data_IF_734186882108
#
_entry.id   IF_734186882108
#
_cell.length_a   1.000
_cell.length_b   1.000
_cell.length_c   1.000
_cell.angle_alpha   90.00
_cell.angle_beta   90.00
_cell.angle_gamma   90.00
#
_symmetry.space_group_name_H-M   'P 1'
#
loop_
_entity.id
_entity.type
_entity.pdbx_description
1 polymer ?
#
# COMPACT_ATOMS: atom_id res chain seq x y z
N UNK A 1 47.00 -41.09 0.38
CA UNK A 1 46.34 -42.37 0.23
C UNK A 1 46.41 -43.04 1.05
N UNK A 2 47.97 -43.71 1.56
CA UNK A 2 48.09 -44.83 2.51
C UNK A 2 47.36 -45.14 3.64
N UNK A 3 46.39 -44.04 4.26
CA UNK A 3 45.70 -44.50 5.67
C UNK A 3 44.65 -45.11 4.96
N UNK A 4 43.69 -44.63 3.87
CA UNK A 4 42.84 -45.30 3.60
C UNK A 4 42.87 -46.44 2.95
N UNK A 5 44.28 -47.13 2.54
CA UNK A 5 44.69 -48.12 2.27
C UNK A 5 44.71 -49.28 3.62
N UNK A 6 45.46 -48.45 4.42
CA UNK A 6 45.71 -49.62 5.69
C UNK A 6 44.61 -49.58 6.90
N UNK A 7 43.24 -48.61 6.96
CA UNK A 7 42.54 -48.53 7.84
C UNK A 7 40.95 -48.48 6.78
N UNK A 8 39.89 -49.58 7.80
CA UNK A 8 38.85 -49.50 7.11
C UNK A 8 37.69 -48.08 7.73
N UNK A 9 36.75 -48.42 7.31
CA UNK A 9 35.59 -46.24 7.64
C UNK A 9 35.15 -46.96 8.90
N UNK A 10 35.26 -47.98 9.83
CA UNK A 10 35.49 -48.39 11.03
C UNK A 10 36.42 -48.09 12.19
N UNK A 11 37.42 -47.82 12.09
CA UNK A 11 38.73 -47.52 12.21
C UNK A 11 38.67 -46.29 13.15
N UNK A 12 38.85 -46.11 14.43
CA UNK A 12 39.03 -44.84 15.34
C UNK A 12 40.25 -44.23 14.87
N UNK A 13 40.80 -43.65 13.63
CA UNK A 13 41.78 -42.65 13.46
C UNK A 13 41.55 -41.57 12.65
N UNK A 14 40.66 -41.22 11.76
CA UNK A 14 39.62 -40.38 11.34
C UNK A 14 39.81 -39.14 12.34
N UNK A 15 39.83 -37.85 11.73
CA UNK A 15 39.87 -36.86 12.44
C UNK A 15 38.58 -35.89 11.87
N UNK A 16 37.53 -35.34 12.55
CA UNK A 16 36.55 -34.41 12.07
C UNK A 16 37.22 -32.84 12.06
N UNK A 17 37.57 -31.98 10.84
CA UNK A 17 37.95 -30.70 11.28
C UNK A 17 37.56 -29.83 12.26
N UNK A 18 38.83 -29.44 12.94
CA UNK A 18 38.41 -28.49 13.87
C UNK A 18 37.99 -29.15 15.40
N UNK A 19 37.96 -30.79 15.35
CA UNK A 19 38.35 -31.66 16.34
C UNK A 19 39.77 -32.67 16.75
N UNK A 20 40.49 -32.56 17.26
CA UNK A 20 41.90 -33.49 17.66
C UNK A 20 41.43 -34.66 17.72
N UNK A 21 39.82 -35.51 18.41
CA UNK A 21 39.83 -36.73 18.83
C UNK A 21 39.46 -37.68 17.36
N UNK A 22 40.13 -38.91 17.57
CA UNK A 22 40.22 -39.96 16.74
C UNK A 22 38.50 -40.40 16.49
N UNK A 23 38.13 -40.50 15.26
CA UNK A 23 37.20 -41.31 15.07
C UNK A 23 36.38 -41.90 14.12
N UNK A 24 35.61 -42.93 13.89
CA UNK A 24 34.96 -43.48 12.59
C UNK A 24 35.20 -43.01 11.60
N UNK A 25 35.32 -43.16 10.08
CA UNK A 25 35.25 -42.08 8.90
C UNK A 25 33.75 -41.73 8.88
N UNK A 26 32.66 -42.35 8.93
CA UNK A 26 31.47 -41.47 8.92
C UNK A 26 30.82 -40.65 10.14
N UNK A 27 31.56 -40.91 11.11
CA UNK A 27 31.73 -39.86 12.32
C UNK A 27 32.49 -39.20 12.19
N UNK A 28 33.45 -38.63 11.37
CA UNK A 28 34.56 -37.29 11.35
C UNK A 28 34.08 -36.83 10.13
N UNK A 29 33.00 -37.49 9.11
CA UNK A 29 32.30 -36.62 7.99
C UNK A 29 31.16 -36.27 8.29
N UNK A 30 30.38 -36.76 9.33
CA UNK A 30 29.11 -35.99 10.30
C UNK A 30 29.36 -35.17 10.53
N UNK A 31 28.22 -33.75 10.29
CA UNK A 31 28.33 -32.14 10.79
C UNK A 31 27.01 -32.02 11.46
N UNK A 32 27.18 -32.88 12.49
CA UNK A 32 25.88 -32.24 13.57
C UNK A 32 25.21 -30.98 13.46
N UNK A 33 26.05 -30.12 13.31
CA UNK A 33 25.99 -28.63 13.40
C UNK A 33 25.33 -27.67 12.41
N UNK A 34 25.67 -28.59 11.31
CA UNK A 34 25.12 -27.74 9.73
C UNK A 34 23.81 -27.36 9.71
N UNK A 35 23.60 -28.51 10.21
CA UNK A 35 21.42 -27.95 10.08
C UNK A 35 21.52 -26.78 10.47
N UNK A 36 21.92 -26.71 12.09
CA UNK A 36 21.89 -25.76 12.63
C UNK A 36 22.31 -24.08 12.38
N UNK A 37 23.66 -24.33 11.87
CA UNK A 37 24.27 -23.35 11.34
C UNK A 37 23.68 -22.79 9.85
N UNK A 38 22.78 -23.62 9.27
CA UNK A 38 22.56 -23.01 8.30
C UNK A 38 20.92 -22.47 8.47
N UNK A 39 20.22 -23.03 9.29
CA UNK A 39 19.34 -22.15 9.99
C UNK A 39 19.86 -20.70 10.37
N UNK A 40 20.40 -20.96 11.24
CA UNK A 40 21.19 -19.72 11.59
C UNK A 40 21.58 -18.48 10.85
N UNK A 41 22.07 -18.81 9.42
CA UNK A 41 22.65 -18.09 8.53
C UNK A 41 21.19 -17.70 7.36
N UNK A 42 20.60 -18.24 7.33
CA UNK A 42 18.60 -17.89 6.92
C UNK A 42 18.19 -17.26 7.63
N UNK A 43 18.17 -17.14 8.74
CA UNK A 43 17.56 -16.66 9.35
C UNK A 43 18.10 -14.75 9.62
N UNK A 44 19.63 -14.85 9.42
CA UNK A 44 20.30 -13.87 9.59
C UNK A 44 19.88 -12.95 8.22
N UNK A 45 19.91 -13.83 6.86
CA UNK A 45 19.58 -13.29 5.55
C UNK A 45 17.97 -12.80 5.70
N UNK A 46 17.09 -13.44 6.08
CA UNK A 46 15.87 -13.23 6.00
C UNK A 46 15.55 -11.80 7.25
N UNK A 47 16.53 -11.91 8.16
CA UNK A 47 16.17 -10.75 9.21
C UNK A 47 16.83 -9.19 8.42
N UNK A 48 18.26 -9.46 8.10
CA UNK A 48 18.75 -8.32 6.55
C UNK A 48 17.58 -8.21 5.56
N UNK A 49 16.69 -8.49 5.41
CA UNK A 49 16.52 -8.47 3.58
C UNK A 49 14.77 -7.78 4.22
N UNK A 50 14.32 -8.12 5.62
CA UNK A 50 13.20 -7.55 5.98
C UNK A 50 13.53 -6.57 6.65
N UNK A 51 15.20 -5.78 7.40
CA UNK A 51 15.47 -4.44 7.82
C UNK A 51 15.21 -3.68 6.18
N UNK A 52 16.03 -3.94 5.03
CA UNK A 52 16.26 -3.29 3.89
C UNK A 52 14.62 -2.99 3.28
N UNK A 53 14.02 -4.37 3.31
CA UNK A 53 12.48 -3.69 2.44
C UNK A 53 11.56 -2.25 3.69
N UNK A 54 12.13 -2.83 4.75
CA UNK A 54 11.56 -1.81 5.65
C UNK A 54 12.03 -0.47 5.32
N UNK A 55 13.94 -0.30 5.18
CA UNK A 55 14.68 1.39 5.27
C UNK A 55 13.94 1.73 3.58
N UNK A 56 13.79 0.22 2.75
CA UNK A 56 13.17 1.08 1.55
C UNK A 56 12.00 1.79 1.31
N UNK A 57 11.13 1.17 2.15
CA UNK A 57 9.47 1.31 2.57
C UNK A 57 9.84 3.06 3.24
N UNK A 58 10.26 3.05 4.11
CA UNK A 58 11.14 4.17 4.41
C UNK A 58 11.35 5.45 4.21
N UNK A 59 11.96 5.24 2.55
CA UNK A 59 12.73 6.11 2.07
C UNK A 59 11.46 6.43 0.80
N UNK A 60 10.57 5.67 0.67
CA UNK A 60 9.24 5.96 -0.43
C UNK A 60 8.21 6.69 0.46
N UNK A 61 8.41 6.68 1.51
CA UNK A 61 7.39 7.52 2.54
C UNK A 61 7.13 8.83 1.75
N UNK A 62 5.49 9.07 1.15
CA UNK A 62 5.41 10.34 1.26
C UNK A 62 5.28 11.18 2.22
N UNK A 63 5.06 12.67 1.75
CA UNK A 63 5.30 13.99 2.36
C UNK A 63 3.63 14.82 2.39
N UNK A 64 3.37 15.22 2.98
CA UNK A 64 2.42 16.21 2.95
C UNK A 64 2.45 17.34 2.08
N UNK A 65 1.81 18.01 0.95
CA UNK A 65 2.15 18.88 0.38
C UNK A 65 1.56 20.02 0.82
N UNK A 66 1.02 19.87 2.18
CA UNK A 66 0.60 21.32 2.88
C UNK A 66 1.60 21.42 4.09
N UNK A 67 1.80 21.03 4.96
CA UNK A 67 2.30 21.19 6.23
C UNK A 67 3.83 20.38 6.22
N UNK A 68 4.34 19.48 5.06
CA UNK A 68 5.92 19.38 4.59
C UNK A 68 6.11 17.38 5.50
N UNK A 69 5.17 17.13 6.25
CA UNK A 69 5.57 15.94 7.49
C UNK A 69 5.28 14.58 6.46
N UNK A 70 6.08 13.91 7.17
CA UNK A 70 5.92 12.52 6.22
C UNK A 70 4.30 11.90 6.64
N UNK A 71 3.84 10.82 5.89
CA UNK A 71 2.70 10.64 6.45
C UNK A 71 3.14 9.20 7.30
N UNK A 72 1.80 9.46 8.26
CA UNK A 72 1.88 8.37 9.80
C UNK A 72 1.94 6.69 8.53
N UNK A 73 1.95 5.53 9.21
CA UNK A 73 2.02 4.50 8.51
C UNK A 73 0.24 3.90 8.36
N UNK A 74 -0.46 4.67 8.88
CA UNK A 74 -1.48 4.14 8.46
C UNK A 74 -2.62 5.36 7.62
N UNK A 75 -1.67 6.61 7.38
CA UNK A 75 -2.11 7.37 6.47
C UNK A 75 -1.34 6.61 5.07
N UNK A 76 -0.87 6.16 5.21
CA UNK A 76 0.35 5.90 3.69
C UNK A 76 -0.10 4.72 3.62
N UNK A 77 -0.53 3.96 4.47
CA UNK A 77 -1.40 2.49 4.39
C UNK A 77 -2.82 2.99 3.05
N UNK A 78 -3.62 3.45 3.92
CA UNK A 78 -4.79 4.33 3.48
C UNK A 78 -4.64 4.70 2.06
N UNK A 79 -3.32 5.55 1.59
CA UNK A 79 -3.03 6.19 0.19
C UNK A 79 -2.61 5.41 -0.73
N UNK A 80 -1.92 3.93 -0.39
CA UNK A 80 -1.25 3.09 -1.01
C UNK A 80 -2.21 2.05 -1.79
N UNK A 81 -3.04 1.39 -0.55
CA UNK A 81 -3.46 0.03 -0.42
C UNK A 81 -4.92 0.72 -2.06
N UNK A 82 -5.53 1.44 -1.42
CA UNK A 82 -6.51 2.34 -2.29
C UNK A 82 -6.56 2.86 -3.49
N UNK A 83 -5.21 2.83 -4.58
CA UNK A 83 -4.68 3.21 -5.58
C UNK A 83 -5.62 2.20 -6.83
N UNK A 84 -6.69 1.56 -6.51
CA UNK A 84 -7.87 1.41 -7.33
C UNK A 84 -8.95 2.69 -7.11
N UNK A 85 -8.35 3.54 -7.59
CA UNK A 85 -8.64 4.92 -8.23
C UNK A 85 -10.53 6.07 -7.59
N UNK A 86 -11.55 5.21 -6.66
CA UNK A 86 -12.68 6.19 -7.22
C UNK A 86 -12.73 6.60 -5.50
N UNK A 87 -12.31 6.17 -4.53
CA UNK A 87 -12.95 6.24 -3.26
C UNK A 87 -11.85 7.06 -2.03
N UNK A 88 -10.62 7.16 -2.45
CA UNK A 88 -9.44 7.94 -1.64
C UNK A 88 -9.82 9.69 -2.10
N UNK A 89 -10.31 10.53 -0.66
CA UNK A 89 -10.36 12.23 -1.10
C UNK A 89 -8.86 12.45 -1.34
N UNK A 90 -8.58 13.63 -1.37
CA UNK A 90 -6.94 14.15 -1.17
C UNK A 90 -6.11 13.39 -0.52
N UNK A 91 -5.16 12.61 -1.34
CA UNK A 91 -4.30 11.55 -0.90
C UNK A 91 -3.05 12.23 -0.69
N UNK A 92 -3.16 13.74 -1.21
CA UNK A 92 -1.91 14.87 -0.91
C UNK A 92 -1.78 15.32 0.36
N UNK A 93 -2.76 15.13 0.86
CA UNK A 93 -2.28 15.49 2.48
C UNK A 93 -2.51 14.46 3.69
N UNK A 94 -1.68 14.85 4.99
CA UNK A 94 -2.42 14.17 5.98
C UNK A 94 -3.87 14.08 6.82
N UNK A 95 -3.36 13.42 7.40
CA UNK A 95 -5.22 13.49 8.24
C UNK A 95 -5.73 14.49 8.98
N UNK A 96 -4.52 15.34 9.46
CA UNK A 96 -4.50 16.54 10.36
C UNK A 96 -5.11 17.34 9.29
N UNK A 97 -4.37 17.85 8.22
CA UNK A 97 -4.52 18.74 7.04
C UNK A 97 -6.27 18.37 6.19
N UNK A 98 -6.26 17.32 6.22
CA UNK A 98 -7.49 16.75 5.61
C UNK A 98 -8.84 17.24 6.70
N UNK A 99 -8.91 16.76 7.50
CA UNK A 99 -9.56 17.36 8.89
C UNK A 99 -9.87 18.95 9.39
N UNK A 100 -9.01 19.62 9.26
CA UNK A 100 -8.72 20.91 8.76
C UNK A 100 -10.19 21.68 7.41
N UNK A 101 -9.66 20.48 6.61
CA UNK A 101 -10.23 21.36 4.98
C UNK A 101 -12.03 20.50 5.04
N UNK A 102 -11.95 18.94 6.25
CA UNK A 102 -13.52 18.90 6.28
C UNK A 102 -14.13 20.05 7.07
N UNK A 103 -13.29 20.52 8.30
CA UNK A 103 -14.30 21.40 9.13
C UNK A 103 -14.47 22.87 8.69
N UNK A 104 -13.39 23.45 7.46
CA UNK A 104 -13.63 24.61 6.78
C UNK A 104 -14.99 24.28 5.82
N UNK A 105 -15.04 22.98 5.20
CA UNK A 105 -15.95 23.02 4.22
C UNK A 105 -17.38 23.16 4.87
N UNK A 106 -17.55 22.47 6.01
CA UNK A 106 -18.51 22.51 7.02
C UNK A 106 -18.75 23.26 7.65
N UNK A 107 -17.69 23.92 8.12
CA UNK A 107 -18.14 25.65 8.57
C UNK A 107 -18.99 26.72 7.46
N UNK A 108 -18.17 26.36 6.44
CA UNK A 108 -18.62 27.26 4.73
C UNK A 108 -20.24 27.05 4.85
N UNK A 109 -20.72 25.75 4.45
CA UNK A 109 -21.96 25.26 4.22
C UNK A 109 -23.04 25.65 5.63
N UNK A 110 -22.92 25.57 6.94
CA UNK A 110 -23.24 26.08 7.91
C UNK A 110 -24.04 27.59 7.50
N UNK A 111 -22.31 28.21 7.22
CA UNK A 111 -22.75 29.92 6.66
C UNK A 111 -23.93 30.18 5.67
N UNK A 112 -23.32 29.14 4.70
CA UNK A 112 -24.59 29.20 3.28
C UNK A 112 -25.78 29.07 3.64
N UNK A 113 -26.03 27.81 4.89
CA UNK A 113 -27.43 27.53 4.93
C UNK A 113 -27.66 28.55 5.67
N UNK A 114 -27.09 29.54 6.75
CA UNK A 114 -28.03 30.71 7.43
C UNK A 114 -27.90 31.75 6.74
N UNK A 115 -27.39 31.69 5.67
CA UNK A 115 -27.46 32.80 4.90
C UNK A 115 -28.94 32.76 4.30
N UNK A 116 -29.82 34.61 4.44
CA UNK A 116 -30.75 34.41 4.74
C UNK A 116 -31.34 34.49 2.73
N UNK A 117 -32.25 34.05 2.28
CA UNK A 117 -32.07 33.28 0.91
C UNK A 117 -32.24 34.50 -0.05
N UNK A 118 -31.47 34.40 -0.91
CA UNK A 118 -31.52 36.11 -1.87
C UNK A 118 -32.91 36.26 -2.45
N UNK A 119 -33.60 37.68 -2.30
CA UNK A 119 -34.76 37.79 -2.08
C UNK A 119 -35.20 37.40 -3.65
N UNK A 120 -36.15 36.77 -3.69
CA UNK A 120 -36.69 36.29 -5.11
C UNK A 120 -37.04 37.39 -5.70
N UNK A 121 -36.08 37.92 -7.14
CA UNK A 121 -36.86 39.10 -7.89
C UNK A 121 -38.70 39.03 -7.82
N UNK A 122 -39.28 39.50 -7.65
CA UNK A 122 -40.34 39.72 -7.50
C UNK A 122 -40.81 39.24 -9.25
N UNK A 123 -41.87 38.47 -9.67
CA UNK A 123 -42.53 38.17 -10.26
C UNK A 123 -42.85 39.04 -11.65
N UNK A 124 -42.09 39.45 -12.80
CA UNK A 124 -42.52 40.16 -13.50
C UNK A 124 -43.99 39.37 -14.00
N UNK A 125 -45.32 40.74 -14.46
CA UNK A 125 -46.50 40.38 -14.54
C UNK A 125 -46.23 39.75 -16.20
N UNK A 126 -46.74 37.91 -16.30
CA UNK A 126 -46.82 37.66 -17.40
C UNK A 126 -46.99 38.46 -18.44
N UNK A 127 -46.98 38.46 -19.74
CA UNK A 127 -47.53 38.94 -21.03
C UNK A 127 -48.40 37.87 -21.52
N UNK A 128 -49.62 38.39 -21.28
CA UNK A 128 -50.97 37.52 -21.81
C UNK A 128 -51.14 36.80 -22.93
N UNK A 129 -51.27 35.43 -22.62
CA UNK A 129 -51.47 34.16 -23.38
C UNK A 129 -52.26 34.00 -24.59
N UNK A 130 -51.59 34.50 -25.37
CA UNK A 130 -52.64 34.92 -27.06
C UNK A 130 -52.75 33.20 -27.41
N UNK A 131 -53.56 32.31 -26.77
CA UNK A 131 -53.58 30.61 -27.16
C UNK A 131 -54.14 30.99 -28.75
N UNK A 132 -52.98 30.50 -29.47
CA UNK A 132 -53.78 30.30 -31.15
C UNK A 132 -52.74 28.93 -31.48
N UNK A 133 -53.33 27.74 -31.24
CA UNK A 133 -52.74 26.65 -31.40
C UNK A 133 -52.66 26.13 -32.96
N UNK A 134 -51.72 25.68 -33.51
CA UNK A 134 -51.40 25.07 -34.82
C UNK A 134 -51.00 23.61 -34.16
N UNK A 135 -51.39 22.37 -35.01
CA UNK A 135 -50.17 21.25 -34.51
C UNK A 135 -49.65 20.98 -35.73
N UNK A 136 -48.07 20.96 -35.63
CA UNK A 136 -47.88 20.37 -37.16
C UNK A 136 -46.31 20.17 -36.85
N UNK A 137 -46.53 18.18 -36.83
CA UNK A 137 -45.36 17.87 -37.42
C UNK A 137 -44.49 16.76 -36.04
N UNK A 138 -44.13 15.54 -36.14
CA UNK A 138 -43.39 14.72 -35.56
C UNK A 138 -41.72 15.15 -36.00
N UNK A 139 -40.75 15.27 -34.96
CA UNK A 139 -38.94 14.94 -35.30
C UNK A 139 -38.76 13.43 -34.98
N UNK A 140 -38.57 12.68 -36.10
CA UNK A 140 -37.95 11.01 -35.73
C UNK A 140 -36.68 11.50 -35.47
N UNK A 141 -36.28 10.58 -34.74
CA UNK A 141 -34.80 10.21 -34.06
C UNK A 141 -34.15 9.39 -33.55
N UNK A 142 -34.58 8.19 -33.80
CA UNK A 142 -33.88 7.09 -32.72
C UNK A 142 -32.71 6.88 -32.77
N UNK A 143 -32.40 7.74 -31.61
CA UNK A 143 -30.81 7.01 -31.12
C UNK A 143 -30.62 5.17 -31.62
N UNK A 144 -29.83 4.55 -31.94
CA UNK A 144 -29.45 3.47 -31.69
C UNK A 144 -28.25 3.79 -30.74
N UNK A 145 -28.62 2.66 -29.39
CA UNK A 145 -27.72 2.08 -28.40
C UNK A 145 -26.93 0.95 -29.20
N UNK A 146 -25.35 0.88 -29.30
CA UNK A 146 -25.05 -0.30 -29.24
C UNK A 146 -24.34 -0.94 -28.11
N UNK A 147 -25.25 -2.42 -28.12
CA UNK A 147 -24.33 -3.15 -27.30
C UNK A 147 -22.86 -3.78 -27.63
#
# INVERSE_FOLDING_TARGET
MERLQEHSAGAAVWCRLGSPDEQALTAALDNPDGEALFRRQVARAEAAEAQQRAADREAWRPVCKRCGQKFTDQRWQETTAHSSAWKAGDVSVCGTCRADDVARQEAARTETAWAPAPAQPEPEPEPEDDRDQEPGKPRRGLLRWRT
#
